data_IF_217652734735
#
_entry.id   IF_217652734735
#
_cell.length_a   1.000
_cell.length_b   1.000
_cell.length_c   1.000
_cell.angle_alpha   90.00
_cell.angle_beta   90.00
_cell.angle_gamma   90.00
#
_symmetry.space_group_name_H-M   'P 1'
#
loop_
_entity.id
_entity.type
_entity.pdbx_description
1 polymer ?
#
# COMPACT_ATOMS: atom_id res chain seq x y z
N UNK A 1 -10.18 15.54 5.64
CA UNK A 1 -9.89 13.84 6.36
C UNK A 1 -10.23 14.36 7.72
N UNK A 2 -10.45 12.83 8.51
CA UNK A 2 -10.73 13.05 9.99
C UNK A 2 -9.28 12.03 10.32
N UNK A 3 -8.98 12.52 11.69
CA UNK A 3 -7.83 12.13 12.04
C UNK A 3 -7.36 10.81 12.16
N UNK A 4 -8.48 9.58 12.38
CA UNK A 4 -8.32 7.73 12.44
C UNK A 4 -7.85 8.29 10.84
N UNK A 5 -8.57 8.10 10.27
CA UNK A 5 -8.17 8.41 8.50
C UNK A 5 -6.99 8.45 8.22
N UNK A 6 -7.07 9.90 8.14
CA UNK A 6 -5.09 9.75 8.62
C UNK A 6 -4.00 9.60 9.21
N UNK A 7 -4.06 8.78 9.95
CA UNK A 7 -3.02 8.29 10.95
C UNK A 7 -3.04 6.81 10.21
N UNK A 8 -4.07 6.09 9.16
CA UNK A 8 -4.15 5.17 8.57
C UNK A 8 -3.21 5.30 7.37
N UNK A 9 -3.35 6.58 6.49
CA UNK A 9 -2.65 6.60 5.68
C UNK A 9 -1.28 7.27 5.99
N UNK A 10 -1.08 7.97 7.43
CA UNK A 10 0.11 8.17 7.31
C UNK A 10 0.93 6.79 7.74
N UNK A 11 0.60 6.23 8.19
CA UNK A 11 1.05 4.98 8.45
C UNK A 11 1.63 3.63 7.52
N UNK A 12 0.83 3.55 6.56
CA UNK A 12 1.09 3.08 5.35
C UNK A 12 1.93 3.82 4.32
N UNK A 13 2.07 5.20 4.85
CA UNK A 13 3.32 5.84 3.54
C UNK A 13 4.15 6.17 4.81
N UNK A 14 4.73 5.60 5.90
CA UNK A 14 5.65 6.11 6.77
C UNK A 14 6.33 4.46 6.23
N UNK A 15 5.56 2.49 6.11
CA UNK A 15 5.95 1.81 5.82
C UNK A 15 6.23 1.80 4.55
N UNK A 16 5.74 2.50 3.52
CA UNK A 16 6.74 2.84 2.31
C UNK A 16 7.87 3.32 2.54
N UNK A 17 7.88 4.32 3.65
CA UNK A 17 9.49 5.15 3.46
C UNK A 17 10.54 4.49 3.71
N UNK A 18 9.98 3.28 5.16
CA UNK A 18 11.43 2.45 5.49
C UNK A 18 11.84 1.56 4.95
N UNK A 19 10.69 1.16 3.64
CA UNK A 19 11.24 -0.01 2.56
C UNK A 19 11.62 0.41 1.20
N UNK A 20 11.60 1.75 1.05
CA UNK A 20 12.13 2.51 -0.02
C UNK A 20 13.17 1.67 -0.86
N UNK A 21 14.17 1.48 0.01
CA UNK A 21 15.95 0.87 -0.76
C UNK A 21 15.76 -0.23 -0.78
N UNK A 22 14.50 -0.96 -0.83
CA UNK A 22 14.41 -2.42 -1.28
C UNK A 22 13.84 -2.72 -2.57
N UNK A 23 13.34 -1.39 -3.24
CA UNK A 23 12.68 -1.04 -4.30
C UNK A 23 11.34 -1.47 -4.73
N UNK A 24 10.79 -1.09 -3.41
CA UNK A 24 9.10 -0.91 -2.66
C UNK A 24 9.11 0.22 -3.42
N UNK A 25 7.57 0.27 -4.37
CA UNK A 25 7.01 1.22 -5.16
C UNK A 25 5.27 1.08 -5.08
N UNK A 26 4.89 2.55 -5.02
CA UNK A 26 3.55 2.32 -4.68
C UNK A 26 3.39 3.18 -6.00
N UNK A 27 2.27 3.01 -7.21
CA UNK A 27 1.54 3.16 -8.19
C UNK A 27 0.10 3.60 -8.58
N UNK A 28 0.17 4.92 -8.66
CA UNK A 28 -1.46 5.27 -9.21
C UNK A 28 -1.82 4.77 -10.40
N UNK A 29 -2.69 4.41 -11.02
CA UNK A 29 -3.01 4.12 -12.41
C UNK A 29 -3.61 5.24 -13.07
N UNK A 30 -4.24 6.37 -12.24
CA UNK A 30 -5.30 7.50 -12.73
C UNK A 30 -6.43 7.40 -13.14
N UNK A 31 -6.92 5.93 -12.93
CA UNK A 31 -8.50 5.44 -12.54
C UNK A 31 -8.89 5.12 -11.45
N UNK A 32 -8.33 5.84 -10.59
CA UNK A 32 -8.84 5.54 -8.99
C UNK A 32 -8.28 4.44 -8.36
N UNK A 33 -7.07 3.56 -8.95
CA UNK A 33 -6.58 2.46 -8.19
C UNK A 33 -5.09 2.42 -7.58
N UNK A 34 -4.59 2.18 -6.67
CA UNK A 34 -3.29 2.15 -6.13
C UNK A 34 -2.67 0.84 -6.02
N UNK A 35 -1.53 0.36 -6.30
CA UNK A 35 -1.23 -0.72 -6.21
C UNK A 35 0.34 -0.39 -5.56
N UNK A 36 0.92 -1.51 -4.59
CA UNK A 36 2.32 -1.36 -4.37
C UNK A 36 3.32 -2.85 -4.76
N UNK A 37 4.19 -2.70 -5.05
CA UNK A 37 4.76 -3.55 -5.42
C UNK A 37 6.01 -4.03 -3.93
N UNK A 38 6.12 -4.85 -3.53
CA UNK A 38 6.59 -5.22 -2.42
C UNK A 38 7.97 -6.57 -2.93
N UNK A 39 8.69 -5.93 -2.33
CA UNK A 39 10.07 -7.10 -2.61
C UNK A 39 9.58 -8.67 -1.45
N UNK A 40 10.34 -9.24 -2.01
CA UNK A 40 9.80 -10.81 -1.30
C UNK A 40 11.04 -10.53 0.03
N UNK A 41 11.67 -9.95 0.03
CA UNK A 41 12.35 -9.88 1.59
C UNK A 41 11.44 -8.75 2.90
N UNK A 42 10.78 -8.10 2.26
CA UNK A 42 10.04 -7.06 2.93
C UNK A 42 8.50 -7.88 3.18
N UNK A 43 8.40 -9.27 2.67
CA UNK A 43 7.00 -9.63 2.38
C UNK A 43 6.44 -10.19 4.10
N UNK A 44 7.60 -10.90 4.89
CA UNK A 44 7.13 -10.78 6.19
C UNK A 44 6.61 -9.87 6.86
N UNK A 45 7.85 -8.79 7.46
CA UNK A 45 7.37 -7.44 7.68
C UNK A 45 5.84 -6.76 7.23
N UNK A 46 5.73 -7.00 6.07
CA UNK A 46 4.46 -6.73 5.96
C UNK A 46 3.34 -7.40 6.09
N UNK A 47 3.29 -8.42 6.00
CA UNK A 47 2.19 -9.30 6.31
C UNK A 47 1.68 -9.65 7.59
N UNK A 48 3.09 -8.88 8.78
CA UNK A 48 2.80 -8.90 10.04
C UNK A 48 1.77 -7.54 10.07
N UNK A 49 2.19 -6.59 9.49
CA UNK A 49 1.68 -5.21 9.92
C UNK A 49 0.27 -4.91 8.84
N UNK A 50 -0.05 -5.60 7.66
CA UNK A 50 -1.37 -5.91 7.11
C UNK A 50 -1.52 -7.25 7.15
N UNK A 51 -2.46 -7.20 7.93
CA UNK A 51 -3.49 -8.47 7.59
C UNK A 51 -4.41 -8.14 6.74
N UNK A 52 -4.28 -8.55 5.45
CA UNK A 52 -5.31 -8.69 4.78
C UNK A 52 -6.09 -9.42 5.35
N UNK A 53 -7.67 -9.01 5.51
CA UNK A 53 -8.74 -9.80 5.52
C UNK A 53 -9.46 -9.99 4.52
N UNK A 54 -8.64 -11.26 3.78
CA UNK A 54 -9.34 -11.58 2.29
C UNK A 54 -10.60 -12.71 2.77
N UNK A 55 -11.34 -12.28 2.55
CA UNK A 55 -12.59 -13.28 2.35
C UNK A 55 -12.48 -14.06 0.95
N UNK A 56 -12.37 -13.19 -0.14
CA UNK A 56 -11.78 -13.95 -1.34
C UNK A 56 -10.21 -13.90 -1.81
N UNK A 57 -9.86 -14.94 -2.88
CA UNK A 57 -8.87 -15.17 -2.94
C UNK A 57 -8.46 -13.90 -4.08
N UNK A 58 -7.23 -12.73 -3.66
CA UNK A 58 -6.92 -11.72 -4.25
C UNK A 58 -5.93 -12.42 -5.63
N UNK A 59 -5.83 -11.37 -6.58
CA UNK A 59 -5.66 -11.47 -7.80
C UNK A 59 -3.99 -10.54 -7.46
N UNK A 60 -3.18 -11.63 -6.94
CA UNK A 60 -1.61 -11.25 -6.83
C UNK A 60 -0.77 -11.87 -8.30
N UNK A 61 0.20 -10.37 -8.21
CA UNK A 61 1.38 -10.34 -9.44
C UNK A 61 2.35 -10.65 -8.83
N UNK A 62 3.30 -11.58 -9.54
CA UNK A 62 4.72 -11.84 -8.98
C UNK A 62 5.48 -11.30 -10.06
N UNK A 63 6.42 -10.36 -10.01
CA UNK A 63 7.01 -10.20 -10.54
C UNK A 63 8.37 -9.49 -10.77
N UNK A 64 9.63 -10.42 -10.88
CA UNK A 64 11.29 -9.85 -10.69
C UNK A 64 11.46 -9.42 -9.22
N UNK A 65 11.07 -10.83 -8.59
CA UNK A 65 11.20 -9.97 -6.70
C UNK A 65 10.35 -9.79 -6.36
N UNK A 66 9.29 -9.47 -6.69
CA UNK A 66 8.27 -8.50 -6.04
C UNK A 66 6.88 -9.36 -6.11
N UNK A 67 5.78 -9.18 -5.25
CA UNK A 67 4.66 -8.75 -5.48
C UNK A 67 3.96 -7.86 -4.95
N UNK A 68 2.99 -7.77 -5.99
CA UNK A 68 2.12 -6.70 -6.56
C UNK A 68 0.50 -7.19 -5.75
N UNK A 69 0.45 -5.96 -4.90
CA UNK A 69 -1.15 -5.92 -4.26
C UNK A 69 -1.63 -5.08 -4.27
N UNK A 70 -3.05 -4.55 -4.42
CA UNK A 70 -3.82 -3.61 -4.57
C UNK A 70 -4.31 -3.24 -3.03
N UNK A 71 -3.72 -2.01 -3.02
CA UNK A 71 -3.64 -0.95 -1.78
C UNK A 71 -5.10 -1.18 -0.84
N UNK A 72 -6.45 -1.17 -1.83
CA UNK A 72 -7.75 -1.08 -1.29
C UNK A 72 -7.90 -2.87 -0.37
N UNK A 73 -7.10 -3.75 -1.22
CA UNK A 73 -7.03 -5.21 -0.40
C UNK A 73 -7.04 -5.11 1.24
N UNK A 74 -6.42 -3.85 1.52
CA UNK A 74 -5.78 -4.20 3.19
C UNK A 74 -5.99 -2.98 4.26
N UNK A 75 -6.10 -1.45 2.95
CA UNK A 75 -6.47 -0.57 3.90
C UNK A 75 -8.22 0.32 3.18
N UNK A 76 -8.62 -0.92 2.80
CA UNK A 76 -10.42 -0.61 1.80
C UNK A 76 -10.89 -0.83 3.81
N UNK A 77 -12.09 -0.01 3.00
CA UNK A 77 -13.20 -0.12 4.37
C UNK A 77 -13.33 0.87 5.47
N UNK A 78 -12.11 1.29 5.48
CA UNK A 78 -12.13 3.31 6.40
C UNK A 78 -12.53 4.20 5.87
N UNK A 79 -13.36 3.92 5.05
CA UNK A 79 -14.09 5.41 4.20
C UNK A 79 -13.51 6.42 3.61
N UNK A 80 -12.60 6.01 3.00
CA UNK A 80 -11.24 6.76 2.23
C UNK A 80 -11.19 6.17 0.93
N UNK A 81 -11.10 7.06 -0.52
CA UNK A 81 -10.75 6.37 -1.59
C UNK A 81 -8.92 6.64 -1.95
N UNK A 82 -8.73 5.12 -2.54
CA UNK A 82 -7.36 5.48 -2.85
C UNK A 82 -6.65 6.88 -3.71
N UNK A 83 -7.51 7.29 -4.07
CA UNK A 83 -7.70 9.14 -4.63
C UNK A 83 -6.87 9.69 -3.38
N UNK A 84 -7.23 9.43 -1.93
CA UNK A 84 -7.28 10.27 -1.36
C UNK A 84 -5.77 10.06 -0.63
N UNK A 85 -5.23 8.54 -0.37
CA UNK A 85 -4.64 7.96 -0.45
C UNK A 85 -3.53 8.36 -1.10
N UNK A 86 -3.50 8.70 -2.00
CA UNK A 86 -2.22 8.97 -3.35
C UNK A 86 -1.73 10.50 -2.94
N UNK A 87 -3.06 11.49 -2.66
CA UNK A 87 -2.88 12.56 -2.46
C UNK A 87 -2.19 13.03 -1.25
N UNK A 88 -1.80 12.18 -0.67
CA UNK A 88 -1.16 12.69 0.93
C UNK A 88 0.22 11.86 1.25
N UNK A 89 0.63 11.69 0.10
CA UNK A 89 1.85 10.42 -0.65
C UNK A 89 2.87 11.89 -0.06
N UNK A 90 3.84 10.88 0.74
CA UNK A 90 4.45 12.28 1.85
C UNK A 90 6.16 12.68 0.00
N UNK A 91 6.37 14.00 -0.48
CA UNK A 91 6.96 14.14 -1.26
C UNK A 91 7.95 13.94 -1.03
N UNK A 92 8.73 13.64 -0.33
CA UNK A 92 10.12 12.76 0.06
C UNK A 92 9.94 11.29 -0.88
N UNK A 93 8.89 10.74 -1.24
CA UNK A 93 8.64 9.41 -1.72
C UNK A 93 8.46 9.85 -3.15
N UNK A 94 8.48 10.65 -3.94
CA UNK A 94 8.60 11.64 -5.58
C UNK A 94 9.33 11.07 -6.34
#
# INVERSE_FOLDING_TARGET
MDKFKKDIIDEFWKWVAEHQDNETIVEHDGEGNLCIWIDFDDLADFTERYIADAEEALQTVLFNGHVCVEVEDFLGGHGFTMDDVWTEKPISLS
#
